data_IF_298637443259
#
_entry.id   IF_298637443259
#
_cell.length_a   1.000
_cell.length_b   1.000
_cell.length_c   1.000
_cell.angle_alpha   90.00
_cell.angle_beta   90.00
_cell.angle_gamma   90.00
#
_symmetry.space_group_name_H-M   'P 1'
#
loop_
_entity.id
_entity.type
_entity.pdbx_description
1 polymer ?
#
# COMPACT_ATOMS: atom_id res chain seq x y z
N UNK A 1 31.50 -45.31 54.16
CA UNK A 1 30.71 -45.19 53.36
C UNK A 1 30.63 -44.54 52.21
N UNK A 2 31.15 -44.92 51.33
CA UNK A 2 32.77 -45.74 50.51
C UNK A 2 32.46 -45.80 49.34
N UNK A 3 33.34 -46.24 48.56
CA UNK A 3 34.83 -45.77 48.29
C UNK A 3 35.71 -45.51 47.25
N UNK A 4 36.82 -44.86 47.23
CA UNK A 4 38.11 -45.52 46.40
C UNK A 4 37.44 -45.53 45.30
N UNK A 5 38.56 -44.67 44.34
CA UNK A 5 40.13 -44.40 43.29
C UNK A 5 40.62 -45.43 42.45
N UNK A 6 40.53 -45.50 41.31
CA UNK A 6 41.79 -44.56 40.90
C UNK A 6 42.13 -44.94 39.32
N UNK A 7 42.45 -43.93 38.87
CA UNK A 7 43.75 -43.89 37.67
C UNK A 7 43.94 -44.94 36.64
N UNK A 8 44.51 -44.60 35.21
CA UNK A 8 45.16 -43.28 34.87
C UNK A 8 45.83 -43.59 33.61
N UNK A 9 45.96 -42.57 32.53
CA UNK A 9 47.25 -43.09 31.53
C UNK A 9 47.48 -44.02 31.14
N UNK A 10 48.12 -43.33 29.28
CA UNK A 10 48.02 -42.94 28.47
C UNK A 10 48.25 -43.37 26.87
N UNK A 11 48.38 -42.41 25.91
CA UNK A 11 49.00 -42.98 24.49
C UNK A 11 50.12 -43.03 24.03
N UNK A 12 50.64 -43.42 22.83
CA UNK A 12 49.94 -43.07 21.62
C UNK A 12 50.48 -44.44 21.05
N UNK A 13 51.42 -44.85 19.85
CA UNK A 13 51.51 -43.98 18.23
C UNK A 13 51.38 -45.15 16.93
N UNK A 14 51.02 -44.80 15.93
CA UNK A 14 51.64 -45.17 14.29
C UNK A 14 51.33 -46.34 14.37
N UNK A 15 51.93 -47.07 12.62
CA UNK A 15 51.48 -45.99 11.36
C UNK A 15 51.71 -46.87 10.30
N UNK A 16 51.39 -46.22 9.00
CA UNK A 16 51.61 -47.04 7.63
C UNK A 16 50.81 -47.92 7.29
N UNK A 17 50.55 -48.98 5.86
CA UNK A 17 51.47 -47.95 4.23
C UNK A 17 50.16 -48.30 3.54
N UNK A 18 50.47 -48.14 2.05
CA UNK A 18 50.86 -47.09 0.99
C UNK A 18 49.91 -47.73 -0.46
N UNK A 19 50.38 -46.93 -1.11
CA UNK A 19 50.64 -47.14 -2.79
C UNK A 19 49.50 -47.65 -3.12
N UNK A 20 49.04 -47.18 -4.90
CA UNK A 20 49.46 -46.07 -5.71
C UNK A 20 48.64 -45.82 -7.03
N UNK A 21 48.83 -45.56 -7.93
CA UNK A 21 49.40 -43.79 -8.37
C UNK A 21 48.65 -43.05 -8.69
N UNK A 22 48.73 -41.83 -9.45
CA UNK A 22 49.37 -41.85 -11.06
C UNK A 22 48.95 -40.18 -11.49
N UNK A 23 50.30 -39.48 -12.09
CA UNK A 23 50.00 -38.35 -12.38
C UNK A 23 50.42 -37.86 -13.53
N UNK A 24 50.33 -37.00 -14.82
CA UNK A 24 50.83 -35.87 -15.78
C UNK A 24 49.65 -34.89 -16.92
N UNK A 25 50.18 -34.11 -17.33
CA UNK A 25 51.31 -33.10 -16.74
C UNK A 25 50.90 -31.81 -17.99
N UNK A 26 51.44 -30.77 -17.61
CA UNK A 26 52.14 -29.47 -18.08
C UNK A 26 51.14 -29.10 -19.29
N UNK A 27 51.24 -28.09 -19.88
CA UNK A 27 51.47 -27.02 -20.67
C UNK A 27 51.23 -25.76 -21.19
N UNK A 28 51.82 -24.15 -20.47
CA UNK A 28 51.44 -23.01 -20.61
C UNK A 28 51.99 -22.97 -22.33
N UNK A 29 51.35 -21.59 -22.43
CA UNK A 29 51.51 -20.57 -23.32
C UNK A 29 50.94 -19.36 -23.26
N UNK A 30 51.49 -17.99 -23.15
CA UNK A 30 51.02 -16.96 -23.03
C UNK A 30 50.89 -16.42 -24.25
N UNK A 31 49.96 -15.19 -24.59
CA UNK A 31 50.57 -14.12 -25.47
C UNK A 31 49.27 -12.51 -25.05
N UNK A 32 50.13 -11.30 -24.56
CA UNK A 32 49.62 -10.22 -24.58
C UNK A 32 48.65 -9.81 -25.52
N UNK A 33 47.79 -8.87 -25.08
CA UNK A 33 47.14 -8.11 -26.21
C UNK A 33 45.73 -7.23 -25.22
N UNK A 34 46.03 -6.36 -25.14
CA UNK A 34 44.85 -4.82 -24.72
C UNK A 34 44.16 -5.04 -25.69
N UNK A 35 42.53 -4.72 -25.18
CA UNK A 35 41.94 -3.63 -25.48
C UNK A 35 40.45 -3.78 -24.30
N UNK A 36 39.88 -2.58 -24.31
CA UNK A 36 38.98 -1.33 -23.75
C UNK A 36 37.80 -2.04 -24.01
N UNK A 37 37.19 -1.62 -22.44
CA UNK A 37 35.57 -2.74 -22.83
C UNK A 37 34.39 -1.94 -23.48
N UNK A 38 33.71 -2.62 -24.74
CA UNK A 38 32.60 -2.75 -25.12
C UNK A 38 31.71 -2.51 -24.53
N UNK A 39 30.66 -1.31 -24.71
CA UNK A 39 29.26 -1.31 -24.35
C UNK A 39 27.94 -2.17 -24.31
N UNK A 40 27.51 -2.64 -23.42
CA UNK A 40 26.19 -3.69 -23.50
C UNK A 40 24.96 -2.58 -22.97
N UNK A 41 23.80 -2.44 -23.91
CA UNK A 41 22.59 -1.51 -23.39
C UNK A 41 21.50 -2.78 -22.86
N UNK A 42 20.79 -2.06 -21.83
CA UNK A 42 19.84 -2.79 -21.17
C UNK A 42 18.65 -3.03 -22.09
N UNK A 43 18.41 -4.12 -22.71
CA UNK A 43 17.08 -4.09 -23.22
C UNK A 43 16.60 -5.68 -23.76
N UNK A 44 15.48 -5.41 -22.25
CA UNK A 44 15.33 -6.96 -21.90
C UNK A 44 14.20 -7.28 -20.55
N UNK A 45 13.29 -6.35 -20.26
CA UNK A 45 12.21 -6.82 -19.19
C UNK A 45 10.55 -6.63 -20.39
N UNK A 46 10.27 -7.67 -20.74
CA UNK A 46 9.18 -8.01 -20.99
C UNK A 46 8.07 -9.24 -21.38
N UNK A 47 7.33 -9.81 -20.29
CA UNK A 47 6.64 -11.20 -20.54
C UNK A 47 5.61 -10.69 -19.52
N UNK A 48 4.97 -10.51 -18.63
CA UNK A 48 3.91 -10.16 -17.43
C UNK A 48 2.62 -9.15 -18.06
N UNK A 49 2.91 -8.30 -19.00
CA UNK A 49 1.74 -7.25 -18.96
C UNK A 49 1.34 -7.55 -20.68
N UNK A 50 0.16 -8.54 -20.58
CA UNK A 50 -0.08 -9.17 -21.79
C UNK A 50 -1.56 -10.20 -21.73
N UNK A 51 -2.51 -9.51 -20.57
CA UNK A 51 -4.01 -10.04 -20.69
C UNK A 51 -5.15 -9.41 -20.03
N UNK A 52 -5.03 -8.37 -20.42
CA UNK A 52 -6.60 -7.80 -19.80
C UNK A 52 -7.86 -7.63 -21.51
N UNK A 53 -8.57 -8.40 -21.57
CA UNK A 53 -9.28 -8.00 -22.52
C UNK A 53 -10.35 -7.12 -22.22
N UNK A 54 -10.69 -5.67 -23.16
CA UNK A 54 -11.91 -5.31 -22.61
C UNK A 54 -12.97 -5.01 -23.91
N UNK A 55 -13.97 -5.54 -23.16
CA UNK A 55 -15.03 -4.96 -24.23
C UNK A 55 -15.40 -3.85 -24.66
N UNK A 56 -15.53 -4.05 -26.05
CA UNK A 56 -14.98 -2.89 -27.06
C UNK A 56 -16.71 -2.50 -27.24
N UNK A 57 -16.87 -0.99 -26.77
CA UNK A 57 -18.47 -0.11 -26.86
C UNK A 57 -18.92 -0.11 -28.66
N UNK A 58 -20.22 -0.18 -28.71
CA UNK A 58 -20.62 -0.34 -30.08
C UNK A 58 -22.39 0.12 -30.16
N UNK A 59 -22.86 1.49 -30.74
CA UNK A 59 -24.18 1.47 -31.80
C UNK A 59 -24.95 1.92 -30.57
N UNK A 60 -25.80 3.22 -30.82
CA UNK A 60 -26.92 3.62 -30.05
C UNK A 60 -27.66 2.51 -31.59
N UNK A 61 -28.52 2.20 -30.79
CA UNK A 61 -29.87 2.49 -31.96
C UNK A 61 -31.58 2.44 -30.92
N UNK A 62 -32.85 3.01 -31.31
CA UNK A 62 -33.61 2.96 -30.73
C UNK A 62 -35.40 1.74 -30.64
N UNK A 63 -36.08 2.13 -29.80
CA UNK A 63 -37.30 2.05 -30.16
C UNK A 63 -37.07 0.03 -29.81
N UNK A 64 -38.58 -0.67 -28.49
CA UNK A 64 -39.60 0.70 -28.43
C UNK A 64 -39.94 -0.71 -27.14
N UNK A 65 -41.11 0.25 -26.08
CA UNK A 65 -42.20 -0.14 -25.13
C UNK A 65 -42.71 -1.17 -24.27
N UNK A 66 -43.05 -0.49 -23.53
CA UNK A 66 -44.05 -1.30 -22.29
C UNK A 66 -43.05 -1.97 -20.91
N UNK A 67 -43.60 -2.26 -20.39
CA UNK A 67 -43.79 -3.13 -19.09
C UNK A 67 -43.91 -3.14 -17.49
N UNK A 68 -44.55 -1.96 -16.77
CA UNK A 68 -44.66 -2.42 -15.58
C UNK A 68 -43.48 -2.63 -13.84
N UNK A 69 -43.14 -1.85 -14.00
CA UNK A 69 -43.29 -1.32 -11.99
C UNK A 69 -43.11 -2.42 -10.90
N UNK A 70 -42.42 -2.33 -10.27
CA UNK A 70 -42.18 -2.65 -8.62
C UNK A 70 -41.15 -1.43 -7.99
N UNK A 71 -41.91 -1.10 -6.66
CA UNK A 71 -41.12 -0.02 -6.41
C UNK A 71 -39.88 0.30 -5.27
N UNK A 72 -39.48 1.09 -4.96
CA UNK A 72 -38.22 1.63 -3.97
C UNK A 72 -38.70 2.93 -3.62
N UNK A 73 -39.22 2.76 -2.11
CA UNK A 73 -39.24 3.88 -1.60
C UNK A 73 -38.32 4.83 -1.28
N UNK A 74 -38.28 6.17 -1.72
CA UNK A 74 -37.32 7.31 -1.13
C UNK A 74 -38.08 8.48 -1.70
N UNK A 75 -38.69 9.46 -1.18
CA UNK A 75 -39.20 10.72 -1.27
C UNK A 75 -40.08 11.43 -0.64
N UNK A 76 -39.95 12.52 0.53
CA UNK A 76 -41.22 13.17 1.09
C UNK A 76 -39.78 13.73 1.98
N UNK A 77 -40.29 15.46 2.23
CA UNK A 77 -40.14 16.81 2.86
C UNK A 77 -38.77 17.41 1.74
N UNK A 78 -38.49 18.46 1.45
CA UNK A 78 -39.61 19.79 1.79
C UNK A 78 -39.25 20.83 0.53
N UNK A 79 -40.47 21.04 0.40
CA UNK A 79 -40.63 22.09 -0.45
C UNK A 79 -40.57 23.45 0.61
N UNK A 80 -40.01 24.80 -0.13
CA UNK A 80 -40.23 26.13 -0.25
C UNK A 80 -39.21 27.12 0.75
N UNK A 81 -38.51 27.73 0.32
CA UNK A 81 -38.04 29.05 -0.02
C UNK A 81 -38.08 29.97 -1.64
N UNK A 82 -38.48 31.17 -1.88
CA UNK A 82 -38.78 31.25 -3.28
C UNK A 82 -38.01 32.13 -3.61
N UNK A 83 -36.95 32.22 -4.97
CA UNK A 83 -35.98 33.36 -5.28
C UNK A 83 -37.17 34.58 -6.33
N UNK A 84 -36.72 35.49 -5.96
CA UNK A 84 -36.99 36.68 -6.68
C UNK A 84 -36.00 37.06 -7.53
N UNK A 85 -35.53 37.32 -8.64
CA UNK A 85 -34.84 38.13 -9.26
C UNK A 85 -35.41 39.46 -10.31
N UNK A 86 -35.20 40.46 -10.59
CA UNK A 86 -35.48 41.18 -11.36
C UNK A 86 -34.90 41.07 -12.91
N UNK A 87 -35.55 41.11 -13.94
CA UNK A 87 -34.72 41.11 -15.11
C UNK A 87 -34.72 42.08 -15.78
N UNK A 88 -34.33 42.94 -16.43
CA UNK A 88 -34.07 44.43 -17.57
C UNK A 88 -33.16 44.12 -18.71
N UNK A 89 -33.54 44.71 -19.72
CA UNK A 89 -33.12 44.74 -20.87
C UNK A 89 -33.21 46.65 -21.41
N UNK A 90 -32.46 47.32 -22.42
CA UNK A 90 -31.91 47.99 -22.81
C UNK A 90 -32.94 48.92 -23.72
N UNK A 91 -32.03 50.16 -23.93
CA UNK A 91 -31.93 51.40 -25.34
C UNK A 91 -33.32 52.61 -25.08
N UNK A 92 -32.75 54.21 -25.58
CA UNK A 92 -31.34 54.11 -25.89
C UNK A 92 -31.04 56.13 -25.01
N UNK A 93 -30.13 56.15 -25.78
CA UNK A 93 -29.74 57.82 -25.12
C UNK A 93 -30.84 59.23 -25.17
N UNK A 94 -29.90 59.61 -24.04
CA UNK A 94 -29.95 61.56 -24.96
C UNK A 94 -28.93 62.24 -23.84
N UNK A 95 -28.57 63.69 -24.14
CA UNK A 95 -27.33 64.31 -23.24
C UNK A 95 -27.81 65.04 -22.62
N UNK A 96 -26.83 65.63 -21.32
CA UNK A 96 -26.38 66.90 -21.65
C UNK A 96 -25.56 67.28 -19.96
N UNK A 97 -25.05 68.26 -19.15
CA UNK A 97 -24.39 69.09 -19.08
C UNK A 97 -23.69 68.87 -17.45
N UNK A 98 -22.49 68.96 -17.31
CA UNK A 98 -22.00 69.50 -16.05
C UNK A 98 -22.82 70.02 -14.72
N UNK A 99 -22.62 69.26 -13.34
CA UNK A 99 -21.64 70.17 -12.82
C UNK A 99 -21.16 69.32 -11.22
N UNK A 100 -20.16 69.57 -10.91
CA UNK A 100 -19.18 68.63 -9.81
C UNK A 100 -19.58 69.18 -8.24
N UNK A 101 -20.20 68.25 -7.75
CA UNK A 101 -19.55 67.93 -6.26
C UNK A 101 -18.51 66.89 -5.74
N UNK A 102 -17.85 67.42 -4.62
CA UNK A 102 -16.82 65.88 -4.19
C UNK A 102 -17.16 64.80 -2.98
N UNK A 103 -17.29 63.63 -2.90
CA UNK A 103 -17.51 63.17 -1.97
C UNK A 103 -17.16 61.94 -2.05
N UNK A 104 -15.88 60.97 -1.12
CA UNK A 104 -15.82 59.91 -0.97
C UNK A 104 -16.13 58.74 -0.99
N UNK A 105 -15.48 58.30 -2.67
CA UNK A 105 -15.53 56.76 -2.85
C UNK A 105 -14.30 56.08 -2.10
N UNK A 106 -14.63 55.14 -0.90
CA UNK A 106 -13.37 54.68 -0.12
C UNK A 106 -13.77 53.54 0.91
N UNK A 107 -15.12 53.72 0.83
CA UNK A 107 -16.25 52.50 1.65
C UNK A 107 -16.40 51.53 1.14
N UNK A 108 -16.91 51.02 -0.10
CA UNK A 108 -17.83 49.80 -0.11
C UNK A 108 -16.65 48.70 -0.45
N UNK A 109 -15.42 49.31 -1.23
CA UNK A 109 -14.24 48.42 -1.65
C UNK A 109 -13.40 47.80 -0.12
N UNK A 110 -13.65 48.21 0.64
CA UNK A 110 -13.45 48.03 2.30
C UNK A 110 -14.05 46.59 2.70
N UNK A 111 -15.29 46.84 2.32
CA UNK A 111 -16.42 45.86 2.98
C UNK A 111 -16.44 44.77 2.36
N UNK A 112 -16.63 45.04 0.91
CA UNK A 112 -16.61 43.84 0.25
C UNK A 112 -15.14 42.93 -0.03
N UNK A 113 -13.72 43.50 0.22
CA UNK A 113 -12.67 42.82 0.84
C UNK A 113 -12.58 41.93 2.22
N UNK A 114 -13.33 42.78 2.75
CA UNK A 114 -13.39 42.12 4.22
C UNK A 114 -14.21 40.95 4.53
N UNK A 115 -15.79 40.71 3.81
CA UNK A 115 -16.41 39.55 3.43
C UNK A 115 -15.75 38.98 3.11
N UNK A 116 -15.41 38.90 2.09
CA UNK A 116 -14.76 38.02 1.12
C UNK A 116 -13.14 37.47 1.71
N UNK A 117 -12.41 38.02 2.52
CA UNK A 117 -11.21 37.79 3.27
C UNK A 117 -11.51 37.01 4.35
N UNK A 118 -12.81 37.23 5.26
CA UNK A 118 -13.48 36.54 6.38
C UNK A 118 -13.87 35.13 5.90
N UNK A 119 -14.78 35.48 4.86
CA UNK A 119 -15.11 34.04 4.05
C UNK A 119 -13.82 32.32 3.73
N UNK A 120 -12.91 33.33 3.13
CA UNK A 120 -11.30 32.76 3.18
C UNK A 120 -10.71 32.27 4.12
N UNK A 121 -10.50 33.26 5.17
CA UNK A 121 -10.37 32.41 6.39
C UNK A 121 -10.76 31.38 7.18
N UNK A 122 -12.48 31.54 7.01
CA UNK A 122 -13.33 30.17 7.79
C UNK A 122 -13.35 29.07 6.56
N UNK A 123 -13.20 28.84 5.70
CA UNK A 123 -12.51 28.05 5.10
C UNK A 123 -11.27 27.51 5.00
N UNK A 124 -10.31 28.36 5.47
CA UNK A 124 -9.22 28.10 5.61
C UNK A 124 -8.77 26.91 7.28
N UNK A 125 -9.92 27.42 8.38
CA UNK A 125 -9.70 27.15 8.93
C UNK A 125 -10.98 25.65 9.39
N UNK A 126 -11.90 25.27 8.24
CA UNK A 126 -12.18 24.39 8.41
C UNK A 126 -11.13 23.52 7.82
N UNK A 127 -11.15 23.74 6.52
CA UNK A 127 -9.93 22.60 6.05
C UNK A 127 -8.61 21.94 7.04
N UNK A 128 -8.43 23.45 7.63
CA UNK A 128 -7.00 22.33 8.66
C UNK A 128 -7.99 21.68 9.70
N UNK A 129 -9.33 21.70 10.26
CA UNK A 129 -10.03 21.20 11.10
C UNK A 129 -9.82 19.84 10.76
N UNK A 130 -10.33 19.84 9.10
CA UNK A 130 -10.98 18.60 8.80
C UNK A 130 -9.42 17.76 8.27
N UNK A 131 -8.44 18.36 7.82
CA UNK A 131 -6.97 17.71 7.99
C UNK A 131 -6.59 17.43 9.40
N UNK A 132 -6.51 18.09 10.11
CA UNK A 132 -6.28 17.37 11.57
C UNK A 132 -7.38 16.12 11.74
N UNK A 133 -8.58 16.12 11.71
CA UNK A 133 -9.30 15.48 11.83
C UNK A 133 -8.94 13.79 10.98
N UNK A 134 -8.72 13.98 9.79
CA UNK A 134 -7.87 12.52 8.70
C UNK A 134 -6.52 12.76 8.92
N UNK A 135 -5.76 13.35 10.14
CA UNK A 135 -4.06 12.38 10.41
C UNK A 135 -4.67 12.05 11.73
N UNK A 136 -5.66 12.39 12.55
CA UNK A 136 -5.43 11.52 13.71
C UNK A 136 -4.47 12.05 14.29
N UNK A 137 -3.58 11.07 14.81
CA UNK A 137 -2.60 10.83 15.46
C UNK A 137 -1.14 10.67 14.64
N UNK A 138 -1.46 10.93 13.76
CA UNK A 138 -0.37 10.63 12.49
C UNK A 138 1.01 12.10 13.32
N UNK A 139 2.30 12.22 12.83
CA UNK A 139 2.89 13.19 13.35
C UNK A 139 2.89 14.09 11.78
N UNK A 140 2.36 15.42 11.75
CA UNK A 140 2.26 16.00 10.25
C UNK A 140 3.72 17.19 10.44
N UNK A 141 4.11 17.51 9.31
CA UNK A 141 4.71 17.97 8.83
C UNK A 141 4.49 19.53 8.45
N UNK A 142 5.01 20.70 10.02
CA UNK A 142 4.16 21.91 9.80
C UNK A 142 5.31 23.41 9.82
N UNK A 143 6.08 23.28 9.07
CA UNK A 143 7.03 24.15 9.04
C UNK A 143 7.35 24.88 7.70
N UNK A 144 7.51 26.21 7.72
CA UNK A 144 7.53 26.53 6.32
C UNK A 144 6.47 27.50 5.59
N UNK A 145 5.62 27.15 6.11
CA UNK A 145 4.11 27.71 6.02
C UNK A 145 3.13 26.16 5.15
N UNK A 146 4.06 25.18 4.93
CA UNK A 146 3.10 23.65 5.21
C UNK A 146 2.41 23.34 5.98
N UNK A 147 1.29 22.76 5.40
CA UNK A 147 0.82 21.49 6.92
C UNK A 147 0.13 20.16 5.68
N UNK A 148 1.41 19.43 6.01
CA UNK A 148 0.80 18.04 5.30
C UNK A 148 1.12 16.81 6.12
N UNK A 149 -0.01 15.90 5.66
CA UNK A 149 -0.22 14.77 6.50
C UNK A 149 1.26 13.95 5.59
N UNK A 150 2.20 14.06 6.09
CA UNK A 150 3.69 13.78 5.67
C UNK A 150 5.31 13.39 6.58
N UNK A 151 5.76 12.84 6.87
CA UNK A 151 7.06 12.55 8.00
C UNK A 151 8.01 11.84 7.02
N UNK A 152 9.18 12.80 7.64
CA UNK A 152 10.87 11.74 7.06
C UNK A 152 11.18 10.72 8.37
N UNK A 153 11.08 9.59 7.97
CA UNK A 153 11.54 8.84 8.85
C UNK A 153 12.91 8.82 8.57
N UNK A 154 13.41 8.83 7.52
CA UNK A 154 15.33 9.19 7.63
C UNK A 154 15.49 10.27 6.75
N UNK A 155 16.36 11.20 6.48
CA UNK A 155 16.55 12.31 5.97
C UNK A 155 15.98 12.61 4.28
N UNK A 156 16.33 10.94 4.04
CA UNK A 156 16.02 10.55 2.58
C UNK A 156 15.16 9.71 2.24
N UNK A 157 14.40 9.81 3.23
CA UNK A 157 12.68 8.58 3.29
C UNK A 157 11.62 9.08 3.83
N UNK A 158 11.07 9.29 3.19
CA UNK A 158 9.56 10.01 3.79
C UNK A 158 8.28 9.36 3.40
N UNK A 159 7.62 9.53 4.67
CA UNK A 159 6.49 8.77 4.73
C UNK A 159 5.07 9.68 4.23
N UNK A 160 3.79 9.65 3.50
CA UNK A 160 2.86 10.28 3.49
C UNK A 160 1.63 9.64 3.20
N UNK A 161 0.89 10.71 3.65
CA UNK A 161 -0.85 10.29 2.88
C UNK A 161 -0.83 10.36 1.66
N UNK A 162 -1.73 10.37 0.95
CA UNK A 162 -2.50 10.00 -0.34
C UNK A 162 -2.68 11.74 -1.26
N UNK A 163 -1.43 12.05 -2.20
CA UNK A 163 -1.83 13.66 -2.41
C UNK A 163 -3.00 13.31 -3.40
N UNK A 164 -3.96 14.43 -3.04
CA UNK A 164 -5.47 14.56 -3.42
C UNK A 164 -5.86 16.23 -3.89
N UNK A 165 -7.11 16.20 -4.97
CA UNK A 165 -7.56 17.40 -5.21
C UNK A 165 -6.61 18.42 -6.47
N UNK A 166 -5.73 17.13 -7.36
CA UNK A 166 -5.46 17.56 -8.72
C UNK A 166 -6.94 17.28 -9.49
N UNK A 167 -7.44 19.13 -10.47
CA UNK A 167 -8.28 19.19 -10.61
C UNK A 167 -9.23 17.91 -11.84
N UNK A 168 -7.81 17.55 -12.42
CA UNK A 168 -8.05 16.24 -13.44
C UNK A 168 -9.28 14.99 -12.54
N UNK A 169 -8.95 15.08 -11.33
CA UNK A 169 -9.92 14.06 -10.57
C UNK A 169 -11.00 14.00 -10.14
N UNK A 170 -11.64 15.20 -10.86
CA UNK A 170 -13.04 15.49 -10.89
C UNK A 170 -13.66 15.91 -9.40
N UNK A 171 -14.92 16.15 -9.25
CA UNK A 171 -15.67 16.33 -7.79
C UNK A 171 -15.19 15.97 -6.85
N UNK A 172 -15.34 14.28 -6.82
CA UNK A 172 -15.14 13.94 -5.67
C UNK A 172 -13.07 13.88 -5.24
N UNK A 173 -11.98 14.05 -6.11
CA UNK A 173 -10.91 14.62 -6.09
C UNK A 173 -10.94 15.40 -5.13
N UNK A 174 -11.07 16.35 -5.78
CA UNK A 174 -11.52 17.79 -5.62
C UNK A 174 -12.04 18.02 -4.06
N UNK A 175 -13.11 17.23 -3.51
CA UNK A 175 -13.74 17.42 -2.04
C UNK A 175 -12.44 16.71 -1.18
N UNK A 176 -11.67 15.66 -1.18
CA UNK A 176 -10.80 14.79 -0.78
C UNK A 176 -9.54 15.81 -0.67
N UNK A 177 -9.13 16.96 -1.15
CA UNK A 177 -8.04 17.90 -1.36
C UNK A 177 -8.10 18.20 -0.03
N UNK A 178 -9.73 19.10 0.67
CA UNK A 178 -9.88 19.51 1.71
C UNK A 178 -9.59 18.81 3.39
N UNK A 179 -8.88 17.29 3.02
CA UNK A 179 -9.22 17.40 4.18
C UNK A 179 -7.87 15.67 4.04
N UNK A 180 -7.20 15.43 2.98
CA UNK A 180 -5.79 15.04 2.68
C UNK A 180 -4.60 16.29 2.47
N UNK A 181 -3.61 16.16 2.06
CA UNK A 181 -2.84 16.79 1.69
C UNK A 181 -3.31 16.95 -0.37
N UNK A 182 -3.13 18.74 -0.14
CA UNK A 182 -3.35 19.17 -1.61
C UNK A 182 -2.33 18.93 -2.78
N UNK A 183 -2.24 18.44 -3.97
CA UNK A 183 -1.68 18.20 -4.93
C UNK A 183 -0.30 18.75 -5.14
N UNK A 184 -0.96 20.74 -5.03
CA UNK A 184 -0.22 21.12 -5.14
C UNK A 184 0.53 21.77 -4.29
N UNK A 185 0.20 21.50 -2.50
CA UNK A 185 0.88 21.95 -2.10
C UNK A 185 2.30 20.96 -1.72
N UNK A 186 1.98 19.81 -1.99
CA UNK A 186 2.75 18.66 -2.19
C UNK A 186 3.88 18.41 -3.55
N UNK A 187 3.67 19.39 -4.54
CA UNK A 187 4.51 19.45 -6.20
C UNK A 187 5.33 20.50 -5.10
N UNK A 188 4.90 21.69 -4.78
CA UNK A 188 5.44 23.06 -4.02
C UNK A 188 6.30 22.84 -2.45
N UNK A 189 5.89 22.09 -1.97
CA UNK A 189 6.61 21.39 -0.74
C UNK A 189 8.32 20.12 -1.71
N UNK A 190 8.18 19.51 -2.78
CA UNK A 190 9.26 19.00 -3.57
C UNK A 190 9.90 19.62 -4.52
N UNK A 191 9.46 20.76 -4.63
CA UNK A 191 10.56 21.33 -5.72
C UNK A 191 10.76 22.74 -4.60
N UNK A 192 10.27 23.11 -3.51
CA UNK A 192 10.76 23.82 -2.64
C UNK A 192 12.52 23.27 -2.01
N UNK A 193 12.22 21.89 -1.31
CA UNK A 193 13.05 21.55 -0.73
C UNK A 193 13.71 20.76 -1.45
N UNK A 194 13.59 19.88 -2.27
CA UNK A 194 14.32 18.33 -2.97
C UNK A 194 13.90 18.57 -4.60
N UNK A 195 14.26 19.95 -5.29
CA UNK A 195 14.11 20.24 -6.74
C UNK A 195 15.00 19.24 -7.60
N UNK A 196 13.94 17.82 -8.42
CA UNK A 196 15.06 17.01 -8.80
C UNK A 196 15.21 15.94 -8.39
N UNK A 197 15.14 16.02 -7.07
CA UNK A 197 16.46 14.63 -6.15
C UNK A 197 15.32 13.72 -5.32
N UNK A 198 13.44 14.30 -5.41
CA UNK A 198 12.52 13.49 -5.02
C UNK A 198 11.99 12.28 -6.05
N UNK A 199 11.79 11.26 -5.57
CA UNK A 199 11.10 10.07 -6.17
C UNK A 199 9.74 9.52 -5.70
N UNK A 200 8.65 9.43 -5.97
CA UNK A 200 7.71 9.09 -5.00
C UNK A 200 6.56 7.96 -5.50
N UNK A 201 6.58 7.03 -4.39
CA UNK A 201 5.85 5.66 -4.79
C UNK A 201 4.97 5.29 -4.48
N UNK A 202 3.83 5.02 -5.30
CA UNK A 202 2.28 4.98 -5.21
C UNK A 202 2.24 3.47 -4.79
N UNK A 203 1.56 3.82 -3.77
CA UNK A 203 1.01 1.61 -2.75
C UNK A 203 -0.36 1.46 -3.12
N UNK A 204 -1.45 2.32 -3.84
CA UNK A 204 -2.10 2.41 -4.30
C UNK A 204 -2.89 1.69 -5.24
N UNK A 205 -3.31 -0.08 -4.99
CA UNK A 205 -4.41 -0.61 -6.37
C UNK A 205 -5.71 0.54 -6.47
N UNK A 206 -6.20 0.78 -5.51
CA UNK A 206 -7.52 1.34 -5.85
C UNK A 206 -7.63 2.72 -6.22
N UNK A 207 -6.27 3.56 -6.21
CA UNK A 207 -6.28 5.06 -6.25
C UNK A 207 -5.40 5.46 -7.33
N UNK A 208 -5.37 6.56 -8.12
CA UNK A 208 -4.42 6.81 -9.08
C UNK A 208 -4.70 8.20 -9.03
N UNK A 209 -3.37 9.25 -9.55
CA UNK A 209 -3.66 10.78 -10.14
C UNK A 209 -2.99 11.06 -11.15
N UNK A 210 -2.82 12.04 -11.94
CA UNK A 210 -1.85 11.98 -12.92
C UNK A 210 -0.59 12.12 -12.09
N UNK A 211 0.52 11.55 -12.78
CA UNK A 211 1.96 11.19 -12.68
C UNK A 211 2.62 12.12 -13.55
N UNK A 212 2.07 13.07 -14.61
CA UNK A 212 2.64 13.97 -15.20
C UNK A 212 2.77 14.65 -14.02
N UNK A 213 2.13 15.41 -13.20
CA UNK A 213 2.41 16.28 -12.47
C UNK A 213 3.70 16.31 -11.68
N UNK A 214 3.97 15.02 -11.25
CA UNK A 214 5.32 14.94 -11.32
C UNK A 214 6.52 14.59 -11.63
N UNK A 215 6.15 14.73 -13.21
CA UNK A 215 7.58 15.28 -14.37
C UNK A 215 8.59 13.74 -14.45
N UNK A 216 7.39 12.61 -14.32
CA UNK A 216 7.98 11.52 -14.36
C UNK A 216 8.38 10.87 -13.34
N UNK A 217 8.35 11.84 -12.28
CA UNK A 217 9.34 10.79 -11.07
C UNK A 217 8.47 9.62 -10.12
N UNK A 218 7.21 8.96 -10.88
CA UNK A 218 6.07 8.43 -9.96
C UNK A 218 6.61 6.58 -10.52
N UNK A 219 6.91 5.97 -9.53
CA UNK A 219 6.66 4.92 -9.37
C UNK A 219 5.50 4.20 -8.97
N UNK A 220 4.83 2.79 -9.43
CA UNK A 220 3.68 2.41 -8.78
C UNK A 220 3.76 1.28 -8.50
N UNK A 221 3.82 0.53 -7.07
CA UNK A 221 3.83 -0.63 -6.49
C UNK A 221 2.84 -1.02 -5.51
N UNK A 222 1.26 -1.30 -6.70
CA UNK A 222 0.21 -1.40 -5.74
C UNK A 222 -0.64 -2.55 -5.10
N UNK A 223 -0.94 -2.23 -3.77
CA UNK A 223 -1.62 -3.36 -3.70
C UNK A 223 -2.68 -2.85 -2.42
N UNK A 224 -3.81 -3.92 -2.09
CA UNK A 224 -4.99 -3.91 -1.37
C UNK A 224 -4.66 -3.06 -0.50
N UNK A 225 -5.91 -2.13 0.04
CA UNK A 225 -6.06 -1.34 1.41
C UNK A 225 -6.11 -3.22 2.54
N UNK A 226 -4.90 -2.61 3.21
CA UNK A 226 -5.66 -3.87 4.64
C UNK A 226 -4.80 -5.28 4.53
N UNK A 227 -4.19 -5.31 3.04
CA UNK A 227 -3.64 -6.69 2.34
C UNK A 227 -2.06 -6.43 2.73
N UNK A 228 -1.74 -7.75 2.59
CA UNK A 228 0.01 -7.58 1.73
C UNK A 228 0.17 -7.50 0.64
N UNK A 229 1.42 -7.26 0.08
CA UNK A 229 1.59 -7.28 -1.47
C UNK A 229 1.97 -8.69 -1.83
N UNK A 230 2.46 -9.38 -2.87
CA UNK A 230 3.46 -10.45 -3.07
C UNK A 230 4.46 -9.78 -2.83
N UNK A 231 5.28 -11.12 -1.92
CA UNK A 231 6.62 -11.00 -2.07
C UNK A 231 7.47 -10.29 -2.43
N UNK A 232 7.84 -10.76 -3.81
CA UNK A 232 8.33 -9.77 -5.09
C UNK A 232 8.33 -8.72 -4.98
N UNK A 233 7.54 -8.16 -4.85
CA UNK A 233 6.22 -6.80 -5.05
C UNK A 233 8.18 -5.72 -4.30
N UNK A 234 8.01 -6.41 -2.89
CA UNK A 234 8.72 -5.82 -1.46
C UNK A 234 10.29 -5.88 -2.27
N UNK A 235 10.35 -6.75 -2.53
CA UNK A 235 12.29 -6.81 -3.84
C UNK A 235 12.26 -5.46 -4.70
N UNK A 236 11.34 -6.08 -5.62
CA UNK A 236 11.26 -4.92 -7.04
C UNK A 236 11.44 -3.52 -6.06
N UNK A 237 10.11 -3.40 -5.24
CA UNK A 237 10.38 -2.06 -4.49
C UNK A 237 11.23 -1.34 -3.91
N UNK A 238 12.01 -2.31 -3.04
CA UNK A 238 13.62 -2.58 -2.63
C UNK A 238 14.63 -2.05 -3.53
N UNK A 239 14.69 -2.57 -4.39
CA UNK A 239 15.66 -2.69 -5.35
C UNK A 239 15.67 -0.92 -6.21
N UNK A 240 14.47 -1.04 -6.57
CA UNK A 240 13.68 0.60 -7.05
C UNK A 240 14.63 1.89 -6.30
N UNK A 241 13.68 1.83 -5.03
CA UNK A 241 14.25 2.78 -4.33
C UNK A 241 15.48 2.66 -3.90
N UNK A 242 16.17 1.41 -4.05
CA UNK A 242 17.93 1.39 -3.41
C UNK A 242 18.35 2.24 -4.95
N UNK A 243 18.45 1.99 -6.03
CA UNK A 243 18.85 2.36 -7.00
C UNK A 243 18.99 4.11 -7.25
N UNK A 244 17.81 4.57 -6.86
CA UNK A 244 17.37 6.33 -6.52
C UNK A 244 17.95 6.47 -5.79
N UNK A 245 18.52 6.23 -4.63
CA UNK A 245 19.03 6.82 -3.23
C UNK A 245 20.64 6.53 -3.78
N UNK A 246 20.91 5.85 -4.29
CA UNK A 246 21.98 5.64 -5.22
C UNK A 246 22.65 5.98 -6.43
N UNK A 247 21.68 7.18 -7.02
CA UNK A 247 22.16 8.08 -7.66
C UNK A 247 22.61 8.99 -7.15
N UNK A 248 22.31 9.75 -6.31
CA UNK A 248 22.85 10.93 -5.30
C UNK A 248 22.49 10.63 -4.12
N UNK A 249 23.26 11.34 -3.19
CA UNK A 249 23.59 11.30 -1.58
C UNK A 249 22.18 12.45 -1.27
N UNK A 250 21.84 13.29 -1.86
CA UNK A 250 20.78 13.98 -1.33
C UNK A 250 19.51 14.00 -2.24
N UNK A 251 19.39 12.68 -3.07
CA UNK A 251 18.00 11.79 -3.47
C UNK A 251 17.20 11.81 -2.05
N UNK A 252 15.78 11.40 -2.34
CA UNK A 252 14.99 10.97 -1.50
C UNK A 252 13.80 10.30 -2.28
N UNK A 253 13.38 9.36 -1.23
CA UNK A 253 12.46 8.62 -1.67
C UNK A 253 10.83 8.75 -1.20
N UNK A 254 9.73 9.06 -1.83
CA UNK A 254 8.74 9.04 -1.08
C UNK A 254 7.82 8.57 -0.76
N UNK A 255 7.24 7.48 -0.16
CA UNK A 255 6.46 6.84 -0.41
C UNK A 255 4.87 6.89 0.43
N UNK A 256 3.79 6.81 -0.21
CA UNK A 256 2.75 7.32 -0.01
C UNK A 256 1.68 5.48 -0.13
N UNK A 257 0.43 5.76 0.63
CA UNK A 257 -0.66 5.06 0.07
C UNK A 257 -1.86 6.30 0.80
N UNK A 258 -3.17 5.42 1.00
CA UNK A 258 -4.74 6.27 1.00
C UNK A 258 -4.44 7.02 2.51
N UNK A 259 -3.27 6.69 3.38
CA UNK A 259 -3.37 7.07 4.55
C UNK A 259 -1.69 7.33 5.11
N UNK A 260 -1.14 6.81 4.34
CA UNK A 260 0.66 7.01 4.70
C UNK A 260 1.25 6.65 6.15
N UNK A 261 0.32 4.93 6.41
CA UNK A 261 -0.14 4.56 7.63
C UNK A 261 0.90 2.63 7.03
N UNK A 262 0.20 1.74 7.29
CA UNK A 262 0.27 0.65 7.70
C UNK A 262 1.26 -0.07 6.36
N UNK A 263 0.08 -0.29 5.03
CA UNK A 263 0.99 -0.50 3.89
C UNK A 263 2.52 0.48 3.30
N UNK A 264 2.52 1.96 3.65
CA UNK A 264 3.57 2.52 3.51
C UNK A 264 4.92 1.95 4.47
N UNK A 265 4.15 1.54 5.63
CA UNK A 265 5.43 1.19 6.72
C UNK A 265 5.85 -0.31 6.51
N UNK A 266 4.95 -1.30 5.91
CA UNK A 266 5.80 -2.34 5.06
C UNK A 266 6.78 -2.22 4.30
N UNK A 267 6.71 -1.23 3.28
CA UNK A 267 7.74 -0.96 2.13
C UNK A 267 8.64 -0.40 3.23
N UNK A 268 8.45 0.95 3.59
CA UNK A 268 9.52 1.55 4.46
C UNK A 268 10.31 0.57 5.29
N UNK A 269 9.62 -0.22 5.92
CA UNK A 269 10.27 -0.98 6.84
C UNK A 269 11.54 -1.98 6.32
N UNK A 270 10.88 -2.89 5.11
CA UNK A 270 11.09 -3.19 4.16
C UNK A 270 12.46 -2.88 3.37
N UNK A 271 12.24 -1.37 3.16
CA UNK A 271 13.71 -0.75 2.41
C UNK A 271 14.38 -0.80 3.60
N UNK A 272 14.42 -0.37 4.95
CA UNK A 272 15.35 -0.17 6.00
C UNK A 272 15.84 -1.23 6.67
N UNK A 273 15.26 -2.66 6.36
CA UNK A 273 16.35 -3.69 6.22
C UNK A 273 17.20 -4.03 4.71
N UNK A 274 16.57 -3.62 4.26
CA UNK A 274 17.00 -3.46 2.77
C UNK A 274 18.65 -2.81 3.13
N UNK A 275 18.40 -1.87 3.06
CA UNK A 275 19.76 -0.79 2.92
C UNK A 275 20.70 -0.77 4.57
N UNK A 276 20.07 -1.57 5.19
CA UNK A 276 20.88 -2.50 6.38
C UNK A 276 20.85 -1.12 7.84
N UNK A 277 19.77 -0.31 7.42
CA UNK A 277 20.04 0.60 9.17
C UNK A 277 19.08 -0.12 10.26
N UNK A 278 18.89 -1.48 9.93
CA UNK A 278 18.41 -2.15 10.95
C UNK A 278 18.54 -3.24 10.76
N UNK A 279 19.03 -4.19 11.95
CA UNK A 279 19.16 -5.47 12.01
C UNK A 279 18.05 -6.13 12.14
N UNK A 280 16.83 -6.07 12.57
CA UNK A 280 15.84 -6.79 13.17
C UNK A 280 14.68 -6.08 12.47
N UNK A 281 13.76 -6.84 12.22
CA UNK A 281 12.37 -6.20 11.46
C UNK A 281 11.56 -5.54 12.78
N UNK A 282 11.73 -5.90 14.16
CA UNK A 282 11.29 -4.88 15.35
C UNK A 282 11.60 -3.74 15.05
N UNK A 283 12.92 -4.01 15.17
CA UNK A 283 13.57 -1.97 15.60
C UNK A 283 13.03 -1.53 14.49
N UNK A 284 13.29 -1.77 12.81
CA UNK A 284 12.93 -1.04 12.08
C UNK A 284 10.99 -0.79 11.44
N UNK A 285 10.39 -1.50 12.41
CA UNK A 285 8.83 -1.31 13.20
C UNK A 285 8.53 -0.52 14.11
N UNK A 286 9.64 -0.74 14.82
CA UNK A 286 9.23 -0.03 16.08
C UNK A 286 9.88 1.34 15.74
N UNK A 287 11.06 2.11 15.17
CA UNK A 287 11.31 3.16 14.79
C UNK A 287 10.43 3.56 13.67
N UNK A 288 9.86 2.97 12.75
CA UNK A 288 8.83 4.01 11.74
C UNK A 288 7.86 4.41 12.74
N UNK A 289 6.83 3.30 13.55
CA UNK A 289 5.96 3.52 14.43
C UNK A 289 6.06 5.13 15.03
N UNK A 290 7.37 5.15 15.86
CA UNK A 290 7.66 6.30 16.17
C UNK A 290 8.00 7.89 16.15
N UNK A 291 8.51 7.39 14.26
CA UNK A 291 8.71 8.26 13.90
C UNK A 291 6.99 8.85 13.14
N UNK A 292 6.23 7.82 12.57
CA UNK A 292 5.17 8.31 11.76
C UNK A 292 3.67 8.14 12.28
N UNK A 293 4.16 8.07 13.94
CA UNK A 293 2.32 8.38 15.09
C UNK A 293 3.01 8.99 16.29
N UNK A 294 2.14 9.38 16.98
CA UNK A 294 2.55 10.01 18.16
C UNK A 294 2.65 8.94 19.28
N UNK A 295 1.50 8.26 19.23
CA UNK A 295 0.91 6.69 20.00
C UNK A 295 2.04 5.64 19.95
N UNK A 296 2.56 5.50 18.41
CA UNK A 296 3.95 4.65 18.19
C UNK A 296 2.87 3.09 17.25
N UNK A 297 1.78 3.97 16.31
CA UNK A 297 0.70 2.66 15.89
C UNK A 297 0.20 2.68 14.09
N UNK A 298 1.66 2.77 13.69
CA UNK A 298 1.39 3.43 12.42
C UNK A 298 1.58 1.92 11.17
N UNK A 299 2.10 0.90 11.95
CA UNK A 299 2.21 -0.38 11.07
C UNK A 299 1.97 -1.16 12.79
N UNK A 300 0.53 -1.75 12.46
CA UNK A 300 0.31 -2.63 13.56
C UNK A 300 -0.99 -3.95 12.85
N UNK A 301 -1.16 -4.25 11.78
CA UNK A 301 -1.83 -5.06 11.22
C UNK A 301 -0.70 -6.50 11.05
N UNK A 302 -1.08 -7.39 12.08
CA UNK A 302 -0.61 -8.81 12.30
C UNK A 302 0.05 -9.36 10.75
N UNK A 303 -0.60 -9.36 9.47
CA UNK A 303 -0.27 -9.94 8.32
C UNK A 303 1.13 -8.79 7.97
N UNK A 304 0.83 -7.60 8.05
CA UNK A 304 1.50 -6.85 7.43
C UNK A 304 3.04 -6.96 8.01
N UNK A 305 3.37 -6.83 9.57
CA UNK A 305 4.30 -6.94 10.32
C UNK A 305 4.81 -8.38 10.16
N UNK A 306 4.14 -9.23 9.40
CA UNK A 306 4.76 -10.64 9.38
C UNK A 306 5.55 -10.97 8.11
N UNK A 307 4.56 -9.88 6.88
CA UNK A 307 5.39 -9.75 5.34
C UNK A 307 7.07 -9.26 5.59
N UNK A 308 7.01 -8.31 6.68
CA UNK A 308 8.44 -6.94 6.77
C UNK A 308 9.32 -8.38 7.83
N UNK A 309 8.57 -9.00 8.15
CA UNK A 309 9.21 -10.31 9.34
C UNK A 309 9.99 -11.48 7.78
N UNK A 310 8.86 -11.88 7.06
CA UNK A 310 9.15 -12.76 5.74
C UNK A 310 10.73 -12.39 4.74
N UNK A 311 10.61 -10.82 4.79
CA UNK A 311 11.34 -10.03 4.13
C UNK A 311 13.10 -9.34 4.71
N UNK A 312 13.04 -9.76 6.36
CA UNK A 312 14.20 -9.60 7.04
C UNK A 312 14.71 -11.28 6.36
N UNK A 313 13.98 -12.47 6.67
CA UNK A 313 14.43 -13.89 6.53
C UNK A 313 14.72 -14.16 5.40
N UNK A 314 13.97 -13.58 4.29
CA UNK A 314 14.74 -13.52 2.75
C UNK A 314 16.04 -12.61 2.87
N UNK A 315 16.28 -11.51 3.31
CA UNK A 315 17.11 -10.84 3.41
C UNK A 315 18.71 -11.57 4.23
N UNK A 316 18.31 -12.20 5.18
CA UNK A 316 19.01 -12.96 6.44
C UNK A 316 19.41 -14.31 5.75
N UNK A 317 19.08 -15.03 5.26
CA UNK A 317 19.01 -16.11 5.51
C UNK A 317 19.04 -16.56 3.64
N UNK A 318 18.39 -16.02 2.91
CA UNK A 318 18.62 -16.75 1.45
C UNK A 318 19.38 -15.52 0.62
N UNK A 319 20.20 -14.94 1.31
CA UNK A 319 21.03 -13.29 0.47
C UNK A 319 20.33 -12.39 -0.60
N UNK A 320 18.63 -12.33 -0.11
CA UNK A 320 18.02 -11.74 -0.83
C UNK A 320 17.13 -11.99 -1.85
N UNK A 321 16.90 -13.04 -2.21
CA UNK A 321 16.69 -14.06 -2.73
C UNK A 321 15.38 -14.76 -2.30
N UNK A 322 14.31 -14.90 -3.08
CA UNK A 322 12.99 -14.75 -2.98
C UNK A 322 12.74 -16.01 -3.55
N UNK A 323 12.53 -17.55 -2.24
CA UNK A 323 12.82 -18.86 -3.20
C UNK A 323 11.24 -18.84 -3.22
N UNK A 324 11.55 -19.99 -4.49
CA UNK A 324 10.18 -20.84 -4.62
C UNK A 324 9.30 -20.88 -3.97
N UNK A 325 7.82 -20.40 -4.53
CA UNK A 325 6.78 -21.03 -3.79
C UNK A 325 6.69 -22.82 -3.23
N UNK A 326 6.95 -22.95 -2.06
CA UNK A 326 6.78 -24.41 -1.38
C UNK A 326 5.06 -24.80 -1.51
N UNK A 327 5.00 -25.51 -2.69
CA UNK A 327 3.45 -26.55 -2.86
C UNK A 327 3.06 -27.05 -1.62
N UNK A 328 1.98 -26.81 -1.07
CA UNK A 328 1.00 -27.98 0.17
C UNK A 328 -0.13 -28.00 0.19
N UNK A 329 -0.71 -29.07 0.66
CA UNK A 329 -2.38 -28.70 0.71
C UNK A 329 -2.75 -28.85 1.85
N UNK A 330 -3.82 -27.61 1.47
CA UNK A 330 -4.55 -27.66 2.99
C UNK A 330 -5.40 -28.89 3.51
N UNK A 331 -5.33 -29.38 4.69
CA UNK A 331 -6.07 -30.33 5.45
C UNK A 331 -6.89 -29.88 5.92
N UNK A 332 -6.85 -29.07 6.98
CA UNK A 332 -7.95 -28.59 7.25
C UNK A 332 -7.42 -27.13 8.13
N UNK A 333 -8.51 -26.46 9.58
CA UNK A 333 -8.18 -25.92 10.61
C UNK A 333 -8.26 -26.72 11.83
N UNK A 334 -7.51 -26.24 13.05
CA UNK A 334 -7.73 -26.57 14.55
C UNK A 334 -8.22 -25.01 15.09
N UNK A 335 -9.25 -24.51 15.48
CA UNK A 335 -9.52 -23.56 16.29
C UNK A 335 -9.52 -23.91 17.74
N UNK A 336 -9.15 -23.27 18.30
CA UNK A 336 -8.25 -23.58 19.75
C UNK A 336 -9.27 -22.45 21.27
N UNK A 337 -9.73 -22.69 21.97
CA UNK A 337 -10.73 -21.86 22.42
C UNK A 337 -12.25 -21.54 21.77
N UNK A 338 -11.97 -21.98 21.02
CA UNK A 338 -13.43 -22.18 19.83
C UNK A 338 -14.84 -22.39 20.32
N UNK A 339 -15.96 -21.83 20.69
CA UNK A 339 -17.38 -22.29 20.69
C UNK A 339 -17.53 -23.27 20.33
N UNK A 340 -18.54 -24.69 20.60
CA UNK A 340 -19.01 -25.40 19.49
C UNK A 340 -20.04 -25.38 18.15
N UNK A 341 -20.66 -23.94 18.88
CA UNK A 341 -21.20 -23.37 17.91
C UNK A 341 -20.62 -22.63 16.79
N UNK A 342 -19.56 -22.36 16.79
CA UNK A 342 -19.35 -21.47 16.03
C UNK A 342 -18.63 -22.19 14.98
N UNK A 343 -18.97 -22.57 13.80
CA UNK A 343 -18.47 -23.14 12.51
C UNK A 343 -18.62 -21.89 11.10
N UNK A 344 -17.53 -21.66 11.25
CA UNK A 344 -17.54 -20.70 9.84
C UNK A 344 -17.14 -21.08 8.44
N UNK A 345 -17.68 -20.35 7.44
CA UNK A 345 -17.76 -20.90 6.26
C UNK A 345 -16.15 -20.27 5.83
N UNK A 346 -15.24 -21.17 5.16
CA UNK A 346 -13.92 -20.14 4.62
C UNK A 346 -13.80 -20.12 3.11
N UNK A 347 -12.80 -18.70 2.77
CA UNK A 347 -12.18 -18.49 1.58
C UNK A 347 -11.14 -18.52 1.86
N UNK A 348 -10.21 -18.95 0.61
CA UNK A 348 -9.13 -19.19 0.16
C UNK A 348 -8.66 -18.63 -1.04
N UNK A 349 -7.71 -17.29 -1.53
CA UNK A 349 -7.57 -17.05 -2.17
C UNK A 349 -5.92 -16.75 -2.22
N UNK A 350 -5.17 -15.96 -3.43
CA UNK A 350 -3.90 -15.15 -3.61
C UNK A 350 -4.09 -13.89 -4.48
N UNK A 351 -3.63 -13.79 -4.79
CA UNK A 351 -3.19 -12.42 -5.64
C UNK A 351 -4.43 -12.35 -6.91
N UNK A 352 -4.20 -13.79 -7.40
CA UNK A 352 -5.08 -14.08 -8.53
C UNK A 352 -6.26 -14.11 -8.45
N UNK A 353 -7.02 -14.62 -7.35
CA UNK A 353 -8.47 -14.46 -7.32
C UNK A 353 -8.56 -15.69 -5.86
N UNK A 354 -9.72 -16.24 -6.09
CA UNK A 354 -10.57 -17.43 -5.37
C UNK A 354 -10.00 -18.49 -5.81
N UNK A 355 -9.14 -19.63 -4.97
CA UNK A 355 -8.58 -20.59 -4.75
C UNK A 355 -9.73 -21.79 -4.39
N UNK A 356 -10.02 -21.62 -3.17
CA UNK A 356 -10.92 -22.47 -2.83
C UNK A 356 -12.40 -21.42 -1.57
N UNK A 357 -13.50 -22.31 -1.67
CA UNK A 357 -14.37 -21.65 -1.18
C UNK A 357 -15.59 -22.65 -0.63
N UNK A 358 -15.74 -22.74 0.81
CA UNK A 358 -16.49 -23.56 1.03
C UNK A 358 -18.20 -23.09 0.54
N UNK A 359 -18.51 -22.25 0.49
CA UNK A 359 -19.71 -21.74 -0.28
C UNK A 359 -19.87 -22.08 -1.72
N UNK A 360 -18.99 -21.85 -2.40
CA UNK A 360 -18.66 -21.97 -3.95
C UNK A 360 -18.45 -23.36 -4.34
N UNK A 361 -17.53 -23.97 -3.87
CA UNK A 361 -17.32 -25.37 -4.43
C UNK A 361 -18.26 -26.65 -4.61
N UNK A 362 -17.77 -27.01 -5.99
CA UNK A 362 -18.71 -27.97 -6.10
C UNK A 362 -19.61 -29.24 -4.82
N UNK A 363 -18.42 -29.51 -4.25
CA UNK A 363 -18.36 -30.40 -3.30
C UNK A 363 -18.45 -30.06 -1.63
N UNK A 364 -18.75 -28.96 -1.56
CA UNK A 364 -18.93 -27.77 -0.30
C UNK A 364 -20.03 -27.18 -0.16
N UNK A 365 -20.83 -26.62 -1.66
CA UNK A 365 -21.58 -25.85 -1.35
C UNK A 365 -22.72 -25.61 -0.93
N UNK A 366 -22.96 -27.60 -0.90
CA UNK A 366 -24.43 -27.78 -0.44
C UNK A 366 -24.33 -28.61 0.73
N UNK A 367 -23.38 -28.77 1.52
CA UNK A 367 -22.86 -29.02 2.98
C UNK A 367 -23.03 -27.87 4.40
N UNK A 368 -23.61 -28.30 5.16
CA UNK A 368 -23.31 -27.32 6.08
C UNK A 368 -22.23 -26.81 6.87
N UNK A 369 -22.00 -25.87 7.48
CA UNK A 369 -20.91 -25.93 8.51
C UNK A 369 -20.57 -26.93 9.26
N UNK A 370 -21.63 -27.52 9.85
CA UNK A 370 -22.18 -28.77 10.40
C UNK A 370 -21.54 -29.83 10.18
N UNK A 371 -21.30 -29.98 8.87
CA UNK A 371 -20.79 -31.09 8.21
C UNK A 371 -19.34 -31.54 8.37
N UNK A 372 -18.44 -29.87 8.18
CA UNK A 372 -16.94 -29.65 8.23
C UNK A 372 -16.69 -29.54 9.17
N UNK A 373 -17.09 -28.92 10.32
CA UNK A 373 -16.52 -28.95 11.61
C UNK A 373 -16.89 -29.46 12.53
N UNK A 374 -15.98 -30.37 12.55
CA UNK A 374 -16.43 -31.70 14.43
C UNK A 374 -15.45 -31.39 14.93
N UNK A 375 -16.41 -31.39 16.10
CA UNK A 375 -16.31 -30.94 18.03
C UNK A 375 -15.42 -32.26 18.10
N UNK A 376 -14.11 -31.50 18.65
CA UNK A 376 -13.10 -32.21 19.33
C UNK A 376 -13.41 -32.90 20.82
N UNK A 377 -12.48 -34.14 21.42
CA UNK A 377 -12.98 -34.70 22.42
C UNK A 377 -12.51 -33.55 23.90
N UNK A 378 -11.56 -32.18 22.86
CA UNK A 378 -11.04 -31.12 24.52
C UNK A 378 -12.33 -30.33 24.10
N UNK A 379 -12.28 -29.84 25.30
CA UNK A 379 -13.17 -28.42 25.27
C UNK A 379 -12.83 -27.55 24.64
N UNK A 380 -13.74 -26.88 24.00
CA UNK A 380 -13.40 -25.14 23.63
C UNK A 380 -12.55 -25.54 22.13
N UNK A 381 -12.25 -27.00 21.18
CA UNK A 381 -11.44 -27.14 20.26
C UNK A 381 -12.42 -27.56 19.23
N UNK A 382 -12.58 -26.79 17.82
CA UNK A 382 -13.17 -27.41 16.76
C UNK A 382 -11.98 -27.58 15.72
N UNK A 383 -12.19 -28.46 14.61
CA UNK A 383 -11.71 -29.04 13.84
C UNK A 383 -12.66 -29.01 12.40
N UNK A 384 -11.89 -28.00 11.51
CA UNK A 384 -12.55 -28.36 10.05
C UNK A 384 -11.62 -29.11 9.56
N UNK A 385 -12.18 -30.47 9.15
CA UNK A 385 -11.25 -31.24 7.88
C UNK A 385 -11.82 -31.37 6.32
N UNK A 386 -10.99 -30.99 5.74
CA UNK A 386 -11.27 -31.12 4.00
C UNK A 386 -11.26 -32.41 3.85
N UNK A 387 -12.58 -32.95 2.86
CA UNK A 387 -12.21 -33.83 1.91
C UNK A 387 -11.10 -34.58 1.56
N UNK A 388 -10.58 -35.72 1.77
CA UNK A 388 -9.07 -35.97 1.89
C UNK A 388 -8.94 -36.46 0.29
N UNK A 389 -9.32 -35.68 -0.91
CA UNK A 389 -9.50 -35.62 -2.43
C UNK A 389 -7.90 -35.04 -2.93
N UNK A 390 -7.55 -34.90 -3.58
CA UNK A 390 -6.22 -34.55 -4.52
C UNK A 390 -6.66 -32.64 -5.38
N UNK A 391 -5.69 -31.84 -5.04
CA UNK A 391 -5.93 -31.16 -6.20
C UNK A 391 -7.18 -29.51 -5.43
N UNK A 392 -7.84 -30.46 -4.13
CA UNK A 392 -9.12 -29.51 -3.83
C UNK A 392 -8.47 -28.69 -3.35
N UNK A 393 -7.21 -28.06 -2.46
CA UNK A 393 -6.54 -27.14 -1.62
C UNK A 393 -5.48 -26.83 -2.04
N UNK A 394 -4.91 -27.11 -3.25
CA UNK A 394 -3.66 -26.77 -3.25
C UNK A 394 -2.99 -25.30 -3.45
N UNK A 395 -2.33 -25.17 -2.51
CA UNK A 395 -1.42 -23.85 -2.22
C UNK A 395 0.09 -23.48 -2.37
N UNK A 396 0.45 -22.47 -3.30
CA UNK A 396 1.61 -22.40 -3.69
C UNK A 396 2.06 -20.65 -3.27
N UNK A 397 2.99 -20.42 -2.58
CA UNK A 397 3.28 -18.78 -2.40
C UNK A 397 2.51 -18.40 -1.64
N UNK A 398 2.15 -16.84 -1.88
CA UNK A 398 1.51 -15.71 -0.93
C UNK A 398 -0.09 -16.25 -1.35
N UNK A 399 -0.97 -16.43 0.07
CA UNK A 399 -1.92 -16.96 -0.05
C UNK A 399 -2.77 -16.38 1.58
N UNK A 400 -4.38 -15.94 1.53
CA UNK A 400 -5.28 -15.07 1.90
C UNK A 400 -6.21 -16.41 2.58
N UNK A 401 -6.30 -16.63 3.88
CA UNK A 401 -7.59 -17.28 4.47
C UNK A 401 -8.36 -16.11 5.05
N UNK A 402 -9.64 -16.26 4.64
CA UNK A 402 -11.06 -15.60 5.53
C UNK A 402 -11.68 -16.90 6.24
N UNK A 403 -12.38 -16.50 6.79
CA UNK A 403 -13.46 -16.80 7.85
C UNK A 403 -14.73 -16.27 8.19
N UNK A 404 -16.14 -16.55 7.31
CA UNK A 404 -16.90 -15.80 7.51
C UNK A 404 -18.20 -16.62 8.08
N UNK A 405 -18.76 -15.67 9.32
CA UNK A 405 -19.42 -16.62 9.97
C UNK A 405 -21.57 -16.30 9.12
N UNK A 406 -22.34 -16.82 10.42
CA UNK A 406 -23.65 -16.42 9.67
C UNK A 406 -24.19 -14.91 10.03
N UNK A 407 -23.23 -14.30 10.78
CA UNK A 407 -23.48 -12.45 11.30
C UNK A 407 -22.74 -11.45 10.64
N UNK A 408 -21.76 -12.22 9.88
CA UNK A 408 -20.73 -11.05 9.64
C UNK A 408 -19.33 -11.66 9.87
N UNK A 409 -18.01 -10.83 9.10
CA UNK A 409 -16.91 -10.95 9.25
C UNK A 409 -16.18 -10.89 10.88
N UNK A 410 -14.98 -11.98 10.90
CA UNK A 410 -14.73 -12.61 12.21
C UNK A 410 -13.53 -11.54 12.53
N UNK A 411 -13.74 -10.69 13.66
CA UNK A 411 -12.34 -10.34 13.90
C UNK A 411 -11.47 -10.36 15.25
#
# INVERSE_FOLDING_TARGET
MDSVSADLSSQPPAKASDIEHSAAAVSEQNNDAHDSPSIISPSGISAWAGSLKFPQSWGAAQDSQTGNAGMSTFGRFTSGLGLRIPSVEPVPDEKNEETAVTAQSGVLESFTKGLVDSSRSAVKAMQVKARHIVSQNKRRYQEGGFDLDMTYITENIIAMGFPAGDMSSGLFGFFEGFYRNHMEEVIKFFEAHHKGKYKVYNLCSERLYDASLFEGKVASFPFDDHNCPPIQLIKSFCQSAYSWLKEDIENVVVVHCKAGMARTGLMICSLLLFLKFFPTSKEAIDYYNQKRCVDGKALVLPSQIRYVKYFEHVLTRFNGEIQPGRRCMLRGFRLHRCPFWIRPSITVSNHNGILFSTRKHPKTKDLMPEDFWISAPKKGIVVFALPREHGLTELVGDFKIHFHDRQGDFY
#
